data_IF_850974528291
#
_entry.id   IF_850974528291
#
_cell.length_a   1.000
_cell.length_b   1.000
_cell.length_c   1.000
_cell.angle_alpha   90.00
_cell.angle_beta   90.00
_cell.angle_gamma   90.00
#
_symmetry.space_group_name_H-M   'P 1'
#
loop_
_entity.id
_entity.type
_entity.pdbx_description
1 polymer ?
#
# COMPACT_ATOMS: atom_id res chain seq x y z
N UNK A 1 1.60 2.28 16.25
CA UNK A 1 2.08 1.94 14.58
C UNK A 1 3.43 2.49 15.36
N UNK A 2 4.28 1.24 14.97
CA UNK A 2 5.70 1.72 15.84
C UNK A 2 6.08 1.09 14.41
N UNK A 3 7.59 1.65 14.21
CA UNK A 3 7.86 1.40 13.20
C UNK A 3 8.73 0.11 12.94
N UNK A 4 8.81 -0.75 13.93
CA UNK A 4 9.01 -1.77 13.73
C UNK A 4 7.75 -2.91 13.20
N UNK A 5 6.65 -2.40 13.50
CA UNK A 5 5.84 -3.12 12.81
C UNK A 5 5.23 -3.12 11.46
N UNK A 6 5.61 -1.32 11.09
CA UNK A 6 5.54 -1.28 9.87
C UNK A 6 6.71 -2.09 8.97
N UNK A 7 7.98 -2.02 8.87
CA UNK A 7 9.35 -2.79 8.58
C UNK A 7 8.84 -4.50 8.57
N UNK A 8 8.06 -4.65 9.54
CA UNK A 8 7.54 -6.55 9.50
C UNK A 8 6.21 -6.52 8.34
N UNK A 9 5.42 -5.58 7.99
CA UNK A 9 4.28 -5.38 7.58
C UNK A 9 5.14 -5.48 5.76
N UNK A 10 5.71 -4.40 5.70
CA UNK A 10 6.51 -4.20 4.30
C UNK A 10 7.27 -5.59 3.93
N UNK A 11 8.52 -6.18 4.79
CA UNK A 11 8.67 -7.47 4.69
C UNK A 11 7.60 -8.70 4.12
N UNK A 12 6.59 -8.45 5.10
CA UNK A 12 5.67 -9.48 4.76
C UNK A 12 5.13 -9.44 3.66
N UNK A 13 4.76 -8.41 2.63
CA UNK A 13 3.98 -8.12 1.66
C UNK A 13 5.26 -7.89 0.40
N UNK A 14 6.24 -8.19 0.93
CA UNK A 14 7.70 -8.43 0.12
C UNK A 14 7.82 -7.10 -0.83
N UNK A 15 7.31 -5.35 -0.51
CA UNK A 15 7.44 -4.06 -1.09
C UNK A 15 8.84 -3.79 -0.95
N UNK A 16 9.25 -3.76 -2.29
CA UNK A 16 10.76 -3.57 -2.74
C UNK A 16 10.46 -2.08 -3.29
N UNK A 17 9.58 -1.28 -3.95
CA UNK A 17 9.27 -0.52 -4.62
C UNK A 17 7.79 0.37 -4.50
N UNK A 18 7.64 1.47 -4.25
CA UNK A 18 6.71 2.28 -5.17
C UNK A 18 5.27 1.32 -4.87
N UNK A 19 4.43 0.69 -4.53
CA UNK A 19 3.08 0.65 -4.45
C UNK A 19 1.69 1.12 -4.54
N UNK A 20 1.02 1.04 -4.81
CA UNK A 20 -0.38 1.57 -4.64
C UNK A 20 -1.17 0.90 -3.81
N UNK A 21 -2.59 1.82 -3.27
CA UNK A 21 -3.14 1.08 -2.72
C UNK A 21 -4.18 0.13 -3.09
N UNK A 22 -4.06 -0.02 -4.33
CA UNK A 22 -4.47 -1.00 -4.98
C UNK A 22 -3.59 -2.11 -5.12
N UNK A 23 -2.66 -2.29 -5.71
CA UNK A 23 -1.60 -2.75 -5.06
C UNK A 23 -1.61 -4.09 -3.85
N UNK A 24 -1.38 -3.33 -2.63
CA UNK A 24 -1.49 -3.90 -1.44
C UNK A 24 -2.83 -4.40 -1.23
N UNK A 25 -3.75 -4.14 -1.62
CA UNK A 25 -5.32 -4.69 -1.75
C UNK A 25 -4.75 -6.10 -2.33
N UNK A 26 -4.59 -5.87 -3.72
CA UNK A 26 -4.55 -7.30 -4.72
C UNK A 26 -3.45 -8.24 -4.12
N UNK A 27 -2.43 -7.66 -3.37
CA UNK A 27 -1.87 -9.03 -2.64
C UNK A 27 -2.35 -9.17 -1.51
N UNK A 28 -3.27 -8.54 -0.60
CA UNK A 28 -3.63 -9.35 0.24
C UNK A 28 -5.17 -10.23 -0.25
N UNK A 29 -5.57 -10.00 -1.02
CA UNK A 29 -6.70 -11.14 -1.62
C UNK A 29 -6.19 -12.45 -2.11
N UNK A 30 -5.02 -12.17 -2.63
CA UNK A 30 -4.34 -13.15 -2.90
C UNK A 30 -3.77 -14.12 -2.04
N UNK A 31 -2.87 -13.78 -0.94
CA UNK A 31 -2.53 -14.19 -0.05
C UNK A 31 -3.77 -14.47 1.19
N UNK A 32 -4.43 -14.14 1.23
CA UNK A 32 -6.16 -14.21 2.11
C UNK A 32 -6.24 -15.45 1.32
N UNK A 33 -6.36 -15.78 -0.03
CA UNK A 33 -7.04 -17.07 -0.58
C UNK A 33 -6.34 -18.18 0.10
N UNK A 34 -4.53 -17.95 -0.38
CA UNK A 34 -3.81 -19.10 -0.01
C UNK A 34 -3.80 -19.25 1.31
N UNK A 35 -3.67 -18.30 2.11
CA UNK A 35 -3.54 -18.74 3.76
C UNK A 35 -5.21 -19.17 4.69
N UNK A 36 -6.26 -19.11 3.56
CA UNK A 36 -7.52 -19.31 4.16
C UNK A 36 -8.03 -20.65 4.59
N UNK A 37 -8.47 -20.65 6.08
CA UNK A 37 -8.50 -21.59 7.00
C UNK A 37 -9.60 -22.57 6.82
N UNK A 38 -10.23 -22.57 5.85
CA UNK A 38 -11.28 -23.62 5.25
C UNK A 38 -10.45 -24.47 4.11
N UNK A 39 -9.46 -23.91 3.39
CA UNK A 39 -8.83 -24.86 2.59
C UNK A 39 -7.57 -25.19 3.10
N UNK A 40 -7.51 -25.45 4.35
CA UNK A 40 -6.47 -25.89 5.02
C UNK A 40 -5.09 -24.98 5.82
N UNK A 41 -5.47 -23.56 5.13
CA UNK A 41 -4.71 -22.96 5.59
C UNK A 41 -3.94 -22.37 7.44
N UNK A 42 -3.35 -21.40 7.05
CA UNK A 42 -2.36 -21.22 8.72
C UNK A 42 -3.32 -20.03 9.44
N UNK A 43 -4.11 -20.53 10.38
CA UNK A 43 -4.61 -19.16 10.76
C UNK A 43 -3.54 -18.40 11.56
N UNK A 44 -2.39 -18.46 11.93
CA UNK A 44 -1.38 -17.14 12.21
C UNK A 44 -0.66 -16.69 11.23
N UNK A 45 -0.65 -17.28 10.27
CA UNK A 45 -0.42 -16.80 8.93
C UNK A 45 -1.25 -15.70 8.52
N UNK A 46 -2.73 -16.05 8.81
CA UNK A 46 -3.34 -15.22 8.11
C UNK A 46 -3.88 -14.42 9.32
N UNK A 47 -3.40 -14.34 10.47
CA UNK A 47 -3.53 -12.99 11.69
C UNK A 47 -2.80 -12.29 11.28
N UNK A 48 -1.51 -12.46 10.92
CA UNK A 48 0.09 -11.69 10.28
C UNK A 48 -0.37 -11.37 9.28
N UNK A 49 -0.88 -11.61 8.39
CA UNK A 49 -1.10 -11.02 6.99
C UNK A 49 -2.20 -9.87 7.33
N UNK A 50 -3.21 -10.08 7.96
CA UNK A 50 -4.37 -8.98 8.73
C UNK A 50 -3.53 -8.22 9.16
N UNK A 51 -2.82 -8.28 10.39
CA UNK A 51 -2.47 -6.88 11.07
C UNK A 51 -1.80 -6.38 10.02
N UNK A 52 -0.43 -6.81 8.99
CA UNK A 52 0.68 -6.19 8.42
C UNK A 52 -0.52 -4.79 7.69
N UNK A 53 -1.72 -5.80 6.75
CA UNK A 53 -2.32 -5.11 6.13
C UNK A 53 -3.29 -3.67 6.78
N UNK A 54 -3.44 -3.79 7.84
CA UNK A 54 -4.12 -2.92 8.91
C UNK A 54 -3.31 -1.65 8.90
N UNK A 55 -1.64 -2.02 9.17
CA UNK A 55 -0.82 -1.23 9.33
C UNK A 55 -0.64 -0.29 7.89
N UNK A 56 -0.28 -1.49 7.19
CA UNK A 56 0.04 -0.28 5.52
C UNK A 56 -0.89 0.43 5.22
N UNK A 57 -2.24 0.19 4.99
CA UNK A 57 -3.38 0.59 4.95
C UNK A 57 -3.55 2.09 5.92
N UNK A 58 -3.81 1.78 7.11
CA UNK A 58 -3.27 2.77 7.99
C UNK A 58 -2.27 4.34 7.85
N UNK A 59 -1.38 3.46 7.22
CA UNK A 59 -0.10 4.47 6.94
C UNK A 59 -0.52 5.11 5.92
N UNK A 60 -1.05 4.04 4.63
CA UNK A 60 -2.03 5.34 3.21
C UNK A 60 -2.57 6.05 3.81
N UNK A 61 -3.73 5.52 3.99
CA UNK A 61 -5.04 6.26 4.83
C UNK A 61 -5.00 7.46 5.40
N UNK A 62 -3.68 7.66 6.46
CA UNK A 62 -3.47 8.59 7.34
C UNK A 62 -2.30 9.62 6.62
N UNK A 63 -1.86 9.30 5.50
CA UNK A 63 -0.66 10.34 4.35
C UNK A 63 -1.88 11.82 4.53
N UNK A 64 -1.16 12.85 4.63
CA UNK A 64 -1.78 13.98 4.24
C UNK A 64 -0.71 14.33 2.98
N UNK A 65 -1.87 14.79 2.26
CA UNK A 65 -0.95 15.33 0.81
C UNK A 65 -1.31 16.69 1.00
N UNK A 66 -0.67 17.66 0.62
CA UNK A 66 -0.30 18.92 0.41
C UNK A 66 -0.84 19.26 -1.04
N UNK A 67 -1.89 19.89 -1.25
CA UNK A 67 -2.28 19.79 -2.34
C UNK A 67 -2.18 21.39 -3.16
N UNK A 68 -0.32 21.61 -3.06
CA UNK A 68 0.51 22.83 -3.35
C UNK A 68 1.24 22.14 -4.94
N UNK A 69 1.21 23.13 -5.49
CA UNK A 69 2.08 22.93 -7.17
C UNK A 69 3.20 22.48 -6.79
N UNK A 70 3.96 22.83 -6.20
CA UNK A 70 5.18 22.09 -5.53
C UNK A 70 5.11 20.86 -5.06
N UNK A 71 4.24 20.26 -4.51
CA UNK A 71 4.05 18.91 -4.30
C UNK A 71 3.64 18.13 -5.69
N UNK A 72 2.22 18.90 -6.27
CA UNK A 72 2.39 18.12 -7.56
C UNK A 72 3.38 18.18 -8.53
N UNK A 73 4.04 18.97 -8.98
CA UNK A 73 5.16 18.93 -9.75
C UNK A 73 5.94 17.73 -8.98
N UNK A 74 6.60 17.66 -8.00
CA UNK A 74 7.29 16.42 -7.03
C UNK A 74 7.02 15.23 -7.71
N UNK A 75 5.64 14.90 -7.82
CA UNK A 75 5.03 13.60 -8.17
C UNK A 75 4.92 13.16 -9.37
N UNK A 76 4.77 14.31 -10.53
CA UNK A 76 5.09 14.38 -11.63
C UNK A 76 5.91 15.37 -12.30
N UNK A 77 6.95 14.23 -12.37
CA UNK A 77 8.11 15.23 -13.02
C UNK A 77 8.23 15.64 -14.01
N UNK A 78 7.38 14.79 -15.08
CA UNK A 78 7.24 14.69 -16.54
C UNK A 78 5.80 15.64 -17.17
N UNK A 79 5.35 16.03 -16.58
CA UNK A 79 4.50 16.91 -16.52
C UNK A 79 4.94 18.48 -16.86
N UNK A 80 5.60 18.47 -17.54
CA UNK A 80 5.55 20.00 -18.63
C UNK A 80 3.52 19.85 -19.03
N UNK A 81 3.20 20.34 -18.44
CA UNK A 81 1.57 20.36 -18.57
C UNK A 81 1.13 21.34 -19.05
N UNK A 82 2.22 21.63 -20.55
CA UNK A 82 1.69 22.67 -21.61
C UNK A 82 0.32 23.18 -21.87
N UNK A 83 0.06 23.80 -21.18
CA UNK A 83 -1.03 24.80 -21.01
C UNK A 83 -2.62 24.99 -22.47
N UNK A 84 -2.44 23.62 -23.24
CA UNK A 84 -2.50 23.66 -24.67
C UNK A 84 -3.92 22.25 -24.32
N UNK A 85 -3.99 21.83 -23.35
CA UNK A 85 -5.25 20.64 -22.97
C UNK A 85 -6.46 21.27 -21.94
N UNK A 86 -6.89 22.53 -22.51
CA UNK A 86 -8.07 23.04 -21.59
C UNK A 86 -9.30 23.03 -22.95
N UNK A 87 -9.90 22.38 -23.30
CA UNK A 87 -10.80 22.79 -24.37
C UNK A 87 -12.05 22.82 -23.95
#
# INVERSE_FOLDING_TARGET
MTLDEFREAVEFFNIITRITKEDLRKKYLELSKAYHPDLGGDEEKFKKLNKSYKILLGFINGYRFEFSEDEFKKQFPLSDFDSRFWF
#
